data_IF_657989823481
#
_entry.id   IF_657989823481
#
_cell.length_a   1.000
_cell.length_b   1.000
_cell.length_c   1.000
_cell.angle_alpha   90.00
_cell.angle_beta   90.00
_cell.angle_gamma   90.00
#
_symmetry.space_group_name_H-M   'P 1'
#
loop_
_entity.id
_entity.type
_entity.pdbx_description
1 polymer ?
#
# COMPACT_ATOMS: atom_id res chain seq x y z
N UNK A 1 33.73 -13.58 -21.11
CA UNK A 1 32.77 -12.83 -21.12
C UNK A 1 31.90 -12.87 -19.76
N UNK A 2 32.15 -12.20 -18.94
CA UNK A 2 31.72 -12.61 -17.20
C UNK A 2 30.88 -11.87 -17.32
N UNK A 3 29.47 -12.61 -17.44
CA UNK A 3 27.63 -11.60 -17.29
C UNK A 3 28.02 -10.79 -15.95
N UNK A 4 27.59 -9.21 -16.05
CA UNK A 4 27.56 -8.30 -15.26
C UNK A 4 26.30 -9.41 -13.98
N UNK A 5 26.54 -10.01 -13.65
CA UNK A 5 25.80 -10.55 -12.14
C UNK A 5 24.71 -8.75 -11.76
N UNK A 6 23.89 -8.37 -12.01
CA UNK A 6 23.21 -7.49 -11.26
C UNK A 6 22.87 -7.68 -9.91
N UNK A 7 23.81 -7.06 -8.75
CA UNK A 7 23.19 -7.50 -8.02
C UNK A 7 22.27 -6.53 -7.64
N UNK A 8 21.11 -7.79 -7.41
CA UNK A 8 19.82 -7.20 -6.76
C UNK A 8 20.68 -6.58 -5.27
N UNK A 9 20.52 -5.35 -5.13
CA UNK A 9 20.37 -4.76 -3.86
C UNK A 9 19.23 -4.89 -2.95
N UNK A 10 19.34 -5.85 -2.08
CA UNK A 10 18.17 -6.47 -1.17
C UNK A 10 18.17 -4.98 -0.34
N UNK A 11 16.95 -4.55 -0.50
CA UNK A 11 16.46 -2.71 -0.58
C UNK A 11 15.98 -3.67 1.17
N UNK A 12 16.36 -3.31 2.60
CA UNK A 12 15.66 -3.68 3.26
C UNK A 12 14.70 -2.98 3.70
N UNK A 13 14.38 -1.87 3.16
CA UNK A 13 13.16 -1.41 2.85
C UNK A 13 11.96 -1.26 1.73
N UNK A 14 10.66 -1.07 1.50
CA UNK A 14 9.85 -1.15 0.74
C UNK A 14 8.37 -0.30 1.16
N UNK A 15 8.10 0.14 -0.01
CA UNK A 15 7.07 1.01 0.05
C UNK A 15 5.63 0.09 -0.59
N UNK A 16 4.43 0.63 0.43
CA UNK A 16 3.28 -0.85 -0.13
C UNK A 16 2.62 0.15 -0.23
N UNK A 17 1.69 0.52 -1.62
CA UNK A 17 0.61 1.58 -2.03
C UNK A 17 -0.81 0.97 -1.41
N UNK A 18 -0.98 1.34 -0.54
CA UNK A 18 -2.99 0.96 -0.17
C UNK A 18 -4.07 1.49 -0.72
N UNK A 19 -3.53 2.38 -1.02
CA UNK A 19 -4.71 3.60 -1.60
C UNK A 19 -4.15 4.65 -2.29
N UNK A 20 -5.61 4.31 -3.64
CA UNK A 20 -5.02 5.87 -4.91
C UNK A 20 -6.20 6.41 -4.38
N UNK A 21 -6.28 7.76 -4.49
CA UNK A 21 -7.34 8.77 -5.13
C UNK A 21 -7.68 8.90 -3.95
N UNK A 22 -8.60 10.29 -3.28
CA UNK A 22 -8.93 10.85 -2.17
C UNK A 22 -10.02 11.54 -2.59
N UNK A 23 -11.00 11.21 -1.59
CA UNK A 23 -12.34 12.01 -1.74
C UNK A 23 -12.29 12.72 -0.96
N UNK A 24 -11.76 13.78 0.13
CA UNK A 24 -11.42 14.13 0.94
C UNK A 24 -11.02 16.09 -0.03
N UNK A 25 -11.84 16.72 0.95
CA UNK A 25 -11.79 18.29 0.31
C UNK A 25 -10.86 18.97 0.59
N UNK A 26 -9.99 18.88 0.23
CA UNK A 26 -8.20 19.97 0.69
C UNK A 26 -8.59 21.28 -0.19
N UNK A 27 -8.64 22.52 0.51
CA UNK A 27 -8.60 23.69 -0.61
C UNK A 27 -7.15 24.16 -0.84
N UNK A 28 -5.83 23.54 -0.39
CA UNK A 28 -4.81 23.47 -1.01
C UNK A 28 -4.58 22.15 -2.49
N UNK A 29 -5.26 21.23 -2.29
CA UNK A 29 -5.17 20.19 -3.04
C UNK A 29 -5.31 20.47 -4.22
N UNK A 30 -4.52 20.12 -5.07
CA UNK A 30 -4.76 20.59 -6.84
C UNK A 30 -6.08 19.47 -7.27
N UNK A 31 -6.47 18.37 -6.70
CA UNK A 31 -6.84 17.54 -7.26
C UNK A 31 -8.16 17.80 -6.94
N UNK A 32 -9.33 18.11 -7.83
CA UNK A 32 -10.78 18.91 -7.27
C UNK A 32 -11.34 17.42 -6.95
N UNK A 33 -12.03 17.38 -6.38
CA UNK A 33 -12.83 16.63 -5.05
C UNK A 33 -14.12 15.65 -5.62
N UNK A 34 -13.97 15.73 -7.10
CA UNK A 34 -14.87 14.89 -7.83
C UNK A 34 -14.72 13.99 -8.86
N UNK A 35 -13.40 13.91 -9.28
CA UNK A 35 -12.70 13.11 -10.53
C UNK A 35 -11.52 11.87 -10.05
N UNK A 36 -11.53 12.21 -8.88
CA UNK A 36 -10.29 11.23 -7.72
C UNK A 36 -11.35 9.93 -6.93
N UNK A 37 -11.87 9.20 -7.96
CA UNK A 37 -12.44 7.81 -7.32
C UNK A 37 -11.25 7.19 -6.46
N UNK A 38 -12.05 7.61 -5.26
CA UNK A 38 -11.22 6.32 -3.75
C UNK A 38 -11.07 5.07 -3.86
N UNK A 39 -10.20 4.68 -3.76
CA UNK A 39 -9.66 2.56 -4.05
C UNK A 39 -8.85 2.38 -3.31
N UNK A 40 -9.48 1.92 -2.33
CA UNK A 40 -8.76 0.98 -1.16
C UNK A 40 -8.33 -0.36 -1.76
N UNK A 41 -7.28 -0.66 -1.75
CA UNK A 41 -7.04 -2.47 -1.90
C UNK A 41 -7.66 -2.71 -0.72
N UNK A 42 -7.81 -4.29 -1.20
CA UNK A 42 -8.47 -4.98 -0.33
C UNK A 42 -7.54 -5.75 0.90
N UNK A 43 -8.06 -6.42 1.71
CA UNK A 43 -6.89 -6.10 3.01
C UNK A 43 -6.26 -7.43 2.77
N UNK A 44 -6.76 -8.76 1.33
CA UNK A 44 -5.59 -9.66 0.97
C UNK A 44 -4.91 -9.16 0.15
N UNK A 45 -5.02 -8.45 -0.50
CA UNK A 45 -4.08 -8.34 -2.13
C UNK A 45 -2.69 -7.37 -1.43
N UNK A 46 -2.91 -6.72 -0.25
CA UNK A 46 -1.88 -6.26 0.97
C UNK A 46 -1.16 -7.17 1.50
N UNK A 47 -2.23 -8.42 2.50
CA UNK A 47 -1.29 -9.39 3.21
C UNK A 47 -0.03 -10.46 1.67
N UNK A 48 -1.02 -10.59 0.50
CA UNK A 48 -0.23 -11.34 -0.56
C UNK A 48 1.06 -10.25 -0.44
N UNK A 49 1.39 -9.46 -1.11
CA UNK A 49 2.36 -8.20 -1.07
C UNK A 49 3.27 -7.93 -0.55
N UNK A 50 2.39 -8.14 0.65
CA UNK A 50 3.53 -8.13 2.01
C UNK A 50 4.61 -9.04 2.09
N UNK A 51 3.88 -10.60 1.64
CA UNK A 51 4.60 -11.64 2.15
C UNK A 51 5.12 -11.60 1.29
N UNK A 52 5.41 -11.32 -0.27
CA UNK A 52 6.12 -11.13 -0.97
C UNK A 52 7.11 -10.47 -1.17
N UNK A 53 7.33 -9.19 -0.65
CA UNK A 53 8.05 -8.38 0.19
C UNK A 53 9.15 -8.83 0.97
N UNK A 54 8.76 -9.37 2.12
CA UNK A 54 9.50 -10.09 3.34
C UNK A 54 10.04 -11.17 2.64
N UNK A 55 9.76 -11.98 1.50
CA UNK A 55 10.52 -13.22 0.92
C UNK A 55 11.74 -12.49 0.35
N UNK A 56 11.45 -11.74 -0.27
CA UNK A 56 12.50 -10.70 -1.00
C UNK A 56 13.77 -10.17 -0.24
N UNK A 57 13.32 -10.41 1.30
CA UNK A 57 14.52 -9.70 2.44
C UNK A 57 14.26 -7.92 2.77
N UNK A 58 12.93 -7.59 2.61
CA UNK A 58 12.46 -7.00 3.10
C UNK A 58 12.34 -6.64 4.73
N UNK A 59 12.81 -5.72 5.78
CA UNK A 59 12.54 -5.83 6.79
C UNK A 59 11.30 -4.51 7.38
N UNK A 60 11.43 -3.56 6.72
CA UNK A 60 10.61 -2.48 6.92
C UNK A 60 9.52 -1.79 5.64
N UNK A 61 7.99 -1.77 5.77
CA UNK A 61 7.32 -1.65 5.21
C UNK A 61 6.35 -0.61 5.40
N UNK A 62 6.38 0.49 4.51
CA UNK A 62 5.82 1.80 4.46
C UNK A 62 4.92 1.80 3.69
N UNK A 63 3.68 1.79 4.43
CA UNK A 63 2.42 2.31 3.65
C UNK A 63 2.04 3.54 3.24
N UNK A 64 1.88 3.46 2.04
CA UNK A 64 1.44 5.07 0.81
C UNK A 64 0.12 4.33 0.89
N UNK A 65 -0.11 5.99 0.99
CA UNK A 65 -1.23 6.48 0.16
C UNK A 65 -1.62 8.11 0.37
N UNK A 66 -2.50 8.92 -0.61
CA UNK A 66 -2.87 10.19 -0.39
C UNK A 66 -3.48 10.46 1.12
N UNK A 67 -4.35 9.57 1.46
CA UNK A 67 -4.98 9.43 3.25
C UNK A 67 -5.14 8.13 3.73
N UNK A 68 -3.99 7.91 4.18
CA UNK A 68 -3.74 6.66 4.86
C UNK A 68 -5.04 6.39 6.08
N UNK A 69 -5.31 7.29 6.64
CA UNK A 69 -6.38 7.46 8.03
C UNK A 69 -7.61 6.70 7.52
N UNK A 70 -8.09 7.50 5.97
CA UNK A 70 -9.57 7.16 5.11
C UNK A 70 -9.34 5.70 5.27
N UNK A 71 -8.61 4.51 4.87
CA UNK A 71 -8.33 3.24 4.30
C UNK A 71 -9.07 2.71 4.77
N UNK A 72 -9.97 2.06 4.60
CA UNK A 72 -11.53 0.82 4.46
C UNK A 72 -11.17 -0.36 3.51
N UNK A 73 -10.29 -1.18 3.63
CA UNK A 73 -10.22 -2.49 3.39
C UNK A 73 -11.46 -3.27 3.69
N UNK A 74 -11.68 -4.04 2.51
CA UNK A 74 -12.49 -5.37 2.81
C UNK A 74 -11.95 -6.67 3.27
N UNK A 75 -12.55 -6.79 4.08
CA UNK A 75 -11.67 -7.98 5.23
C UNK A 75 -12.66 -9.39 4.52
N UNK A 76 -11.98 -10.49 4.66
CA UNK A 76 -11.96 -12.16 4.33
C UNK A 76 -13.25 -12.67 4.92
N UNK A 77 -13.42 -11.37 5.93
CA UNK A 77 -14.75 -11.64 6.56
C UNK A 77 -16.06 -10.87 6.39
N UNK A 78 -16.16 -10.18 4.94
CA UNK A 78 -16.89 -8.88 4.73
C UNK A 78 -17.42 -8.07 5.82
N UNK A 79 -16.36 -7.96 6.19
CA UNK A 79 -16.51 -6.86 7.45
C UNK A 79 -15.74 -5.66 7.33
N UNK A 80 -16.10 -4.12 7.99
CA UNK A 80 -14.90 -3.11 7.30
C UNK A 80 -13.42 -3.30 8.25
N UNK A 81 -12.58 -3.38 7.18
CA UNK A 81 -10.95 -4.06 8.02
C UNK A 81 -10.76 -1.83 7.95
N UNK A 82 -10.02 -2.33 9.32
CA UNK A 82 -9.28 -0.73 9.33
C UNK A 82 -7.52 -1.39 9.47
N UNK A 83 -6.42 -0.27 9.12
CA UNK A 83 -5.57 -0.25 8.95
C UNK A 83 -4.75 -0.57 10.27
N UNK A 84 -5.28 -0.21 11.22
CA UNK A 84 -4.74 -1.07 13.02
C UNK A 84 -5.04 -1.95 13.24
N UNK A 85 -6.06 -2.81 12.79
CA UNK A 85 -6.25 -4.21 12.54
C UNK A 85 -5.21 -4.96 11.72
N UNK A 86 -4.00 -4.67 11.12
CA UNK A 86 -3.72 -5.21 10.11
C UNK A 86 -2.35 -6.12 11.03
N UNK A 87 -2.06 -7.28 11.55
CA UNK A 87 -1.15 -8.15 12.02
C UNK A 87 -0.70 -8.88 10.70
N UNK A 88 0.49 -8.58 10.45
CA UNK A 88 1.23 -9.03 9.09
C UNK A 88 1.90 -10.08 9.55
#
# INVERSE_FOLDING_TARGET
MLARRKRLEKKPTAFLTIQEGCDKFCTFALCRTQEAQKYSRTTAELIEEAKSLVDQGVVELTLLGQNVNAYHGESLTNGPFKLGSLNL
#
